data_IF_018624147650
#
_entry.id   IF_018624147650
#
_cell.length_a   1.000
_cell.length_b   1.000
_cell.length_c   1.000
_cell.angle_alpha   90.00
_cell.angle_beta   90.00
_cell.angle_gamma   90.00
#
_symmetry.space_group_name_H-M   'P 1'
#
loop_
_entity.id
_entity.type
_entity.pdbx_description
1 polymer ?
#
# COMPACT_ATOMS: atom_id res chain seq x y z
N UNK A 1 -26.49 7.72 3.04
CA UNK A 1 -27.01 7.49 4.68
C UNK A 1 -25.68 6.57 5.12
N UNK A 2 -25.32 7.52 6.31
CA UNK A 2 -24.07 6.52 6.89
C UNK A 2 -25.17 6.57 8.41
N UNK A 3 -25.01 5.29 8.95
CA UNK A 3 -25.13 4.64 9.99
C UNK A 3 -23.73 4.43 10.90
N UNK A 4 -24.14 4.30 12.03
CA UNK A 4 -22.74 4.37 12.90
C UNK A 4 -23.17 3.71 14.70
N UNK A 5 -22.29 2.75 14.72
CA UNK A 5 -22.56 2.08 16.15
C UNK A 5 -21.47 1.72 17.29
N UNK A 6 -21.44 2.88 18.62
CA UNK A 6 -19.78 2.88 18.89
C UNK A 6 -20.60 2.34 20.54
N UNK A 7 -19.46 1.26 20.89
CA UNK A 7 -19.64 1.19 22.41
C UNK A 7 -18.42 2.26 22.79
N UNK A 8 -18.26 2.28 24.17
CA UNK A 8 -17.15 2.94 25.33
C UNK A 8 -17.47 2.01 26.48
N UNK A 9 -16.35 1.22 26.92
CA UNK A 9 -15.84 0.82 28.01
C UNK A 9 -15.23 0.83 28.68
N UNK A 10 -15.14 0.82 30.00
CA UNK A 10 -14.18 1.32 31.03
C UNK A 10 -13.97 -0.59 31.80
N UNK A 11 -12.36 -0.54 32.37
CA UNK A 11 -13.21 -1.56 33.30
C UNK A 11 -11.84 -1.59 34.28
N UNK A 12 -11.52 -2.47 35.28
CA UNK A 12 -10.55 -1.99 36.80
C UNK A 12 -10.32 -0.90 36.66
N UNK A 13 -11.13 0.38 37.11
CA UNK A 13 -10.75 1.40 37.83
C UNK A 13 -10.43 2.04 36.50
N UNK A 14 -10.92 2.02 35.28
CA UNK A 14 -9.98 2.60 34.03
C UNK A 14 -8.34 2.68 33.58
N UNK A 15 -8.24 1.14 34.20
CA UNK A 15 -6.95 0.53 34.27
C UNK A 15 -7.15 0.50 32.39
N UNK A 16 -8.44 -0.83 32.01
CA UNK A 16 -8.68 -0.88 30.63
C UNK A 16 -9.18 -0.01 30.39
N UNK A 17 -9.23 0.59 29.32
CA UNK A 17 -10.41 1.22 28.11
C UNK A 17 -10.51 0.80 26.71
N UNK A 18 -11.65 0.79 26.43
CA UNK A 18 -12.00 -0.37 24.87
C UNK A 18 -13.15 1.01 24.26
N UNK A 19 -12.78 0.86 23.12
CA UNK A 19 -13.64 2.00 22.23
C UNK A 19 -13.88 0.76 21.10
N UNK A 20 -15.27 0.65 21.14
CA UNK A 20 -15.33 0.13 19.30
C UNK A 20 -16.49 1.14 18.65
N UNK A 21 -16.07 0.94 17.15
CA UNK A 21 -17.13 1.48 16.45
C UNK A 21 -17.00 0.75 15.21
N UNK A 22 -18.38 0.49 14.70
CA UNK A 22 -18.52 -0.41 13.63
C UNK A 22 -19.96 1.05 12.43
N UNK A 23 -19.34 1.01 11.41
CA UNK A 23 -19.80 1.94 10.36
C UNK A 23 -20.22 0.89 9.12
N UNK A 24 -21.61 1.33 8.67
CA UNK A 24 -21.61 1.41 7.21
C UNK A 24 -22.61 2.30 6.82
N UNK A 25 -22.22 2.32 4.97
CA UNK A 25 -22.74 3.43 4.30
C UNK A 25 -24.02 3.21 2.99
N UNK A 26 -24.31 3.90 2.46
CA UNK A 26 -24.65 3.60 1.18
C UNK A 26 -24.67 5.12 0.86
N UNK A 27 -23.89 4.95 -0.42
CA UNK A 27 -24.27 6.67 -1.35
C UNK A 27 -24.90 6.55 -2.65
N UNK A 28 -25.91 7.02 -3.03
CA UNK A 28 -26.51 7.18 -4.34
C UNK A 28 -25.67 8.62 -4.91
N UNK A 29 -26.64 8.84 -6.20
CA UNK A 29 -26.59 9.73 -7.23
C UNK A 29 -25.23 10.33 -7.07
N UNK A 30 -24.11 9.54 -7.20
CA UNK A 30 -22.71 10.03 -7.17
C UNK A 30 -22.49 10.44 -8.88
N UNK A 31 -22.23 11.46 -9.06
CA UNK A 31 -21.90 11.75 -10.17
C UNK A 31 -21.09 11.59 -11.15
N UNK A 32 -21.73 10.97 -12.27
CA UNK A 32 -20.81 10.23 -13.49
C UNK A 32 -20.24 11.75 -14.63
N UNK A 33 -19.15 11.72 -14.85
CA UNK A 33 -18.90 12.56 -16.16
C UNK A 33 -19.46 11.89 -17.32
N UNK A 34 -19.27 12.61 -18.70
CA UNK A 34 -19.80 11.69 -19.47
C UNK A 34 -18.50 10.92 -19.66
N UNK A 35 -17.14 11.21 -20.10
CA UNK A 35 -16.23 10.11 -19.71
C UNK A 35 -16.38 9.06 -19.40
N UNK A 36 -17.23 8.66 -18.20
CA UNK A 36 -17.81 7.71 -17.48
C UNK A 36 -18.81 6.66 -17.91
N UNK A 37 -19.68 7.81 -18.59
CA UNK A 37 -21.28 7.00 -18.97
C UNK A 37 -20.89 6.12 -20.94
N UNK A 38 -21.22 4.96 -20.40
CA UNK A 38 -21.47 4.22 -20.99
C UNK A 38 -22.80 3.63 -22.40
N UNK A 39 -22.42 5.76 -23.12
CA UNK A 39 -23.60 5.37 -23.81
C UNK A 39 -22.37 4.91 -25.74
N UNK A 40 -23.52 3.90 -25.92
CA UNK A 40 -22.38 3.14 -27.33
C UNK A 40 -22.62 4.19 -28.36
N UNK A 41 -21.24 4.66 -29.04
CA UNK A 41 -21.37 5.93 -29.86
C UNK A 41 -21.98 5.90 -31.20
N UNK A 42 -23.00 4.60 -31.36
CA UNK A 42 -23.88 4.66 -33.00
C UNK A 42 -24.92 5.15 -32.32
N UNK A 43 -25.39 5.55 -31.23
CA UNK A 43 -26.44 6.24 -31.18
C UNK A 43 -26.44 7.67 -31.54
N UNK A 44 -25.44 8.01 -32.33
CA UNK A 44 -25.21 9.41 -32.71
C UNK A 44 -24.77 11.06 -31.44
N UNK A 45 -25.33 10.45 -30.45
CA UNK A 45 -24.85 11.12 -29.34
C UNK A 45 -24.38 11.11 -28.50
N UNK A 46 -23.61 12.49 -27.91
CA UNK A 46 -22.74 12.30 -26.92
C UNK A 46 -23.14 12.51 -25.62
N UNK A 47 -22.37 11.48 -24.20
CA UNK A 47 -22.42 11.41 -23.63
C UNK A 47 -23.18 13.02 -22.37
N UNK A 48 -24.02 12.38 -21.89
CA UNK A 48 -24.12 13.10 -20.64
C UNK A 48 -24.08 13.04 -19.48
N UNK A 49 -23.39 13.96 -18.89
CA UNK A 49 -23.48 13.73 -17.42
C UNK A 49 -24.42 13.11 -16.73
N UNK A 50 -24.60 12.40 -15.02
CA UNK A 50 -25.32 11.96 -14.42
C UNK A 50 -25.23 11.93 -13.28
N UNK A 51 -26.09 11.70 -12.26
CA UNK A 51 -25.84 11.16 -10.87
C UNK A 51 -26.72 9.93 -10.88
N UNK A 52 -25.99 9.00 -11.41
CA UNK A 52 -26.48 7.25 -11.22
C UNK A 52 -25.71 6.49 -9.95
N UNK A 53 -24.22 6.95 -10.33
CA UNK A 53 -23.36 5.91 -9.74
C UNK A 53 -24.12 5.75 -7.88
N UNK A 54 -23.45 4.24 -7.26
CA UNK A 54 -23.81 3.95 -6.33
C UNK A 54 -22.99 3.31 -5.44
N UNK A 55 -22.55 3.60 -4.08
CA UNK A 55 -21.78 2.36 -3.67
C UNK A 55 -22.01 2.30 -2.32
N UNK A 56 -21.49 1.01 -1.67
CA UNK A 56 -21.84 0.93 -0.05
C UNK A 56 -20.16 1.05 0.64
N UNK A 57 -20.29 1.57 1.83
CA UNK A 57 -18.85 1.11 2.66
C UNK A 57 -19.04 0.10 3.78
N UNK A 58 -18.71 -0.26 4.49
CA UNK A 58 -18.58 -0.57 5.82
C UNK A 58 -17.00 -0.46 6.24
N UNK A 59 -16.95 -0.71 7.40
CA UNK A 59 -16.07 -1.12 8.50
C UNK A 59 -16.42 -0.81 9.90
N UNK A 60 -15.10 -1.29 11.01
CA UNK A 60 -15.05 -1.19 12.13
C UNK A 60 -13.43 -0.27 13.01
N UNK A 61 -13.96 0.37 13.82
CA UNK A 61 -12.66 0.77 14.57
C UNK A 61 -12.56 0.31 15.47
N UNK A 62 -11.38 -0.43 16.03
CA UNK A 62 -11.14 -0.94 17.71
C UNK A 62 -10.18 0.00 18.12
N UNK A 63 -10.32 0.54 19.40
CA UNK A 63 -9.62 1.50 20.48
C UNK A 63 -9.06 0.58 21.52
N UNK A 64 -7.79 0.24 21.39
CA UNK A 64 -7.73 -0.66 23.22
C UNK A 64 -6.76 0.66 23.93
N UNK A 65 -6.73 0.53 25.30
CA UNK A 65 -6.07 1.61 25.73
C UNK A 65 -6.02 1.02 27.62
N UNK A 66 -5.00 0.38 27.84
CA UNK A 66 -4.18 -0.01 29.14
C UNK A 66 -3.37 1.09 29.38
N UNK A 67 -3.57 0.66 31.19
CA UNK A 67 -2.54 1.58 31.69
C UNK A 67 -2.03 1.25 33.11
N UNK A 68 -1.36 1.08 34.04
CA UNK A 68 -1.06 0.45 34.44
C UNK A 68 0.02 0.13 35.74
N UNK A 69 0.17 0.54 37.22
CA UNK A 69 1.36 0.65 37.55
C UNK A 69 1.60 -0.39 38.73
N UNK A 70 2.75 -0.84 39.42
CA UNK A 70 2.95 -1.66 39.96
C UNK A 70 3.29 -1.08 41.52
N UNK A 71 3.61 -1.63 42.43
CA UNK A 71 3.88 -1.62 43.84
C UNK A 71 5.08 -1.09 44.11
N UNK A 72 5.89 -1.78 42.79
CA UNK A 72 7.86 -0.71 43.26
C UNK A 72 7.60 0.34 42.63
N UNK A 73 7.37 0.81 41.78
CA UNK A 73 6.29 2.32 41.41
C UNK A 73 6.69 2.22 39.79
N UNK A 74 7.04 1.11 39.20
CA UNK A 74 7.19 0.72 37.70
C UNK A 74 5.28 1.26 36.69
N UNK A 75 5.75 1.98 35.93
CA UNK A 75 4.40 3.15 35.54
C UNK A 75 4.32 2.23 34.16
N UNK A 76 3.10 1.45 33.10
CA UNK A 76 3.17 0.76 31.85
C UNK A 76 1.97 0.93 31.43
N UNK A 77 2.13 1.30 29.98
CA UNK A 77 0.99 1.80 29.25
C UNK A 77 1.25 0.77 27.99
N UNK A 78 -0.22 0.47 27.38
CA UNK A 78 0.03 0.02 26.28
C UNK A 78 -1.42 0.44 25.38
N UNK A 79 -1.46 1.36 24.01
CA UNK A 79 -2.47 1.64 23.27
C UNK A 79 -2.30 1.03 22.04
N UNK A 80 -3.34 0.35 21.95
CA UNK A 80 -3.34 -0.20 20.56
C UNK A 80 -5.01 0.05 19.39
N UNK A 81 -4.74 0.48 17.95
CA UNK A 81 -5.54 1.10 17.34
C UNK A 81 -5.79 0.40 16.30
N UNK A 82 -6.72 -0.33 16.13
CA UNK A 82 -7.01 -1.15 14.50
C UNK A 82 -8.46 -1.03 14.06
N UNK A 83 -7.78 -0.41 12.72
CA UNK A 83 -9.61 0.30 11.77
C UNK A 83 -9.07 -0.90 10.46
N UNK A 84 -10.47 -1.31 10.27
CA UNK A 84 -10.60 -1.86 8.74
C UNK A 84 -11.74 -1.40 8.21
N UNK A 85 -11.55 -0.80 7.03
CA UNK A 85 -12.63 -0.02 5.45
C UNK A 85 -12.36 -0.92 4.39
N UNK A 86 -13.80 -1.27 4.14
CA UNK A 86 -13.99 -2.12 2.82
C UNK A 86 -15.38 -1.10 2.12
N UNK A 87 -15.14 -0.53 1.23
CA UNK A 87 -15.93 -0.26 0.28
C UNK A 87 -16.32 -1.25 -1.32
N UNK A 88 -17.44 -0.61 -2.12
CA UNK A 88 -17.80 -1.79 -3.21
C UNK A 88 -18.64 -0.75 -4.29
N UNK A 89 -18.30 -0.43 -4.89
CA UNK A 89 -19.04 0.17 -6.38
C UNK A 89 -20.41 -1.12 -6.52
N UNK A 90 -21.49 0.01 -5.85
CA UNK A 90 -22.75 -1.59 -6.20
C UNK A 90 -23.42 -1.10 -7.80
N UNK A 91 -23.24 0.04 -8.43
CA UNK A 91 -23.74 0.29 -9.59
C UNK A 91 -22.74 1.23 -10.32
N UNK A 92 -22.46 1.01 -11.34
CA UNK A 92 -21.51 1.77 -12.16
C UNK A 92 -22.25 1.73 -13.95
N UNK A 93 -21.89 2.23 -14.60
CA UNK A 93 -23.03 1.85 -15.81
C UNK A 93 -22.03 1.14 -16.38
N UNK A 94 -21.78 -0.36 -16.56
CA UNK A 94 -21.12 -0.96 -16.86
C UNK A 94 -21.39 -1.63 -17.82
N UNK A 95 -21.44 -2.00 -19.32
CA UNK A 95 -21.61 -2.08 -20.23
C UNK A 95 -21.98 -3.59 -20.47
N UNK A 96 -23.46 -3.95 -20.54
CA UNK A 96 -24.15 -5.15 -20.78
C UNK A 96 -23.60 -6.43 -20.91
N UNK A 97 -22.69 -6.54 -22.11
CA UNK A 97 -21.83 -7.30 -22.71
C UNK A 97 -20.24 -7.73 -22.43
N UNK A 98 -19.95 -6.77 -21.52
CA UNK A 98 -18.74 -6.76 -20.58
C UNK A 98 -18.60 -8.21 -19.71
N UNK A 99 -17.81 -8.96 -19.91
CA UNK A 99 -17.31 -9.87 -19.03
C UNK A 99 -17.22 -9.58 -17.40
N UNK A 100 -18.25 -10.24 -16.32
CA UNK A 100 -18.37 -10.48 -14.96
C UNK A 100 -17.19 -9.91 -14.32
N UNK A 101 -15.88 -10.39 -14.43
CA UNK A 101 -14.62 -10.08 -14.18
C UNK A 101 -14.12 -8.43 -14.78
N UNK A 102 -14.71 -7.71 -15.97
CA UNK A 102 -14.46 -6.12 -15.87
C UNK A 102 -15.16 -5.76 -15.69
N UNK A 103 -16.29 -5.87 -15.10
CA UNK A 103 -17.43 -5.11 -14.50
C UNK A 103 -16.21 -4.37 -12.83
N UNK A 104 -16.83 -3.13 -13.22
CA UNK A 104 -16.87 -2.39 -12.16
C UNK A 104 -17.61 -2.39 -10.86
N UNK A 105 -18.93 -2.37 -11.46
CA UNK A 105 -20.02 -3.12 -10.01
C UNK A 105 -19.00 -4.49 -9.66
N UNK A 106 -19.05 -4.43 -7.85
CA UNK A 106 -19.23 -5.42 -7.38
C UNK A 106 -17.49 -5.09 -6.71
N UNK A 107 -16.95 -4.53 -7.41
CA UNK A 107 -15.63 -4.42 -6.77
C UNK A 107 -15.23 -3.21 -6.00
N UNK A 108 -14.31 -2.67 -4.89
CA UNK A 108 -13.76 -2.15 -4.61
C UNK A 108 -13.65 -0.81 -5.44
N UNK A 109 -13.94 0.65 -4.91
CA UNK A 109 -12.98 1.83 -5.30
C UNK A 109 -11.55 1.78 -5.65
N UNK A 110 -10.87 2.33 -6.75
CA UNK A 110 -9.95 2.08 -7.33
C UNK A 110 -9.23 0.68 -6.73
N UNK A 111 -10.20 -0.76 -7.31
CA UNK A 111 -9.62 -1.64 -7.26
C UNK A 111 -8.69 -1.83 -8.46
N UNK A 112 -7.46 -2.75 -8.57
CA UNK A 112 -6.49 -2.70 -8.88
C UNK A 112 -6.80 -3.89 -9.94
N UNK A 113 -6.46 -3.42 -11.56
CA UNK A 113 -6.95 -4.67 -12.99
C UNK A 113 -5.77 -4.59 -13.71
N UNK A 114 -5.33 -5.67 -13.76
CA UNK A 114 -3.79 -5.96 -14.96
C UNK A 114 -4.02 -7.06 -15.75
N UNK A 115 -2.96 -6.84 -16.53
CA UNK A 115 -2.77 -8.49 -17.14
C UNK A 115 -2.05 -9.58 -16.38
N UNK A 116 -2.37 -10.63 -16.38
CA UNK A 116 -1.33 -11.63 -15.64
C UNK A 116 -0.61 -12.29 -16.20
N UNK A 117 0.69 -12.84 -15.67
CA UNK A 117 1.62 -12.85 -15.89
C UNK A 117 2.24 -14.82 -15.39
N UNK A 118 2.87 -15.50 -16.03
CA UNK A 118 3.19 -17.15 -15.77
C UNK A 118 4.66 -17.34 -15.33
N UNK A 119 5.28 -15.66 -15.91
CA UNK A 119 6.93 -16.03 -15.98
C UNK A 119 7.50 -15.16 -17.25
N UNK A 120 8.83 -15.54 -17.22
CA UNK A 120 9.27 -15.26 -18.29
C UNK A 120 9.41 -15.68 -19.64
N UNK A 121 9.30 -15.50 -20.83
CA UNK A 121 9.37 -16.62 -22.09
C UNK A 121 10.76 -17.25 -22.22
N UNK A 122 11.26 -18.01 -21.89
CA UNK A 122 12.56 -19.02 -21.65
C UNK A 122 12.79 -19.47 -22.92
N UNK A 123 11.82 -19.66 -24.20
CA UNK A 123 12.08 -20.67 -25.13
C UNK A 123 11.59 -20.14 -26.26
N UNK A 124 12.01 -20.31 -27.58
CA UNK A 124 11.37 -19.99 -29.03
C UNK A 124 10.20 -20.89 -28.86
N UNK A 125 9.91 -22.05 -28.47
CA UNK A 125 8.82 -22.78 -28.18
C UNK A 125 7.69 -22.21 -27.58
N UNK A 126 7.80 -21.89 -26.30
CA UNK A 126 7.13 -20.81 -25.62
C UNK A 126 6.87 -19.50 -26.29
N UNK A 127 7.57 -19.32 -27.39
CA UNK A 127 7.41 -17.76 -27.91
C UNK A 127 6.48 -18.25 -28.94
N UNK A 128 6.44 -18.67 -29.80
CA UNK A 128 5.88 -19.48 -30.74
C UNK A 128 4.26 -20.13 -30.71
N UNK A 129 4.31 -20.77 -29.81
CA UNK A 129 2.83 -21.46 -28.90
C UNK A 129 2.07 -20.62 -28.13
N UNK A 130 2.72 -19.07 -27.44
CA UNK A 130 1.78 -18.57 -26.90
C UNK A 130 1.28 -17.35 -27.76
N UNK A 131 0.01 -17.24 -26.70
CA UNK A 131 -0.84 -16.34 -27.78
C UNK A 131 -0.45 -15.27 -27.77
N UNK A 132 -0.67 -14.30 -29.12
CA UNK A 132 -0.29 -13.69 -29.44
C UNK A 132 -0.42 -12.32 -28.90
N UNK A 133 0.57 -11.31 -29.06
CA UNK A 133 0.07 -10.21 -27.85
C UNK A 133 -0.46 -9.02 -29.22
N UNK A 134 -1.54 -8.16 -28.78
CA UNK A 134 -2.14 -7.19 -29.74
C UNK A 134 -1.48 -5.75 -29.75
N UNK A 135 -1.32 -5.18 -31.10
CA UNK A 135 -0.61 -4.30 -31.51
C UNK A 135 0.88 -4.24 -30.90
N UNK A 136 1.61 -5.82 -31.24
CA UNK A 136 3.20 -5.25 -30.51
C UNK A 136 4.01 -6.01 -31.48
N UNK A 137 5.55 -5.59 -31.44
CA UNK A 137 5.87 -6.25 -32.76
C UNK A 137 6.66 -7.95 -31.86
N UNK A 138 5.53 -8.53 -31.67
CA UNK A 138 5.49 -9.98 -31.18
C UNK A 138 6.30 -10.02 -30.09
N UNK A 139 6.17 -11.49 -29.42
CA UNK A 139 6.87 -11.84 -28.14
C UNK A 139 8.63 -12.39 -28.27
N UNK A 140 8.98 -11.95 -27.16
CA UNK A 140 10.53 -12.23 -27.85
C UNK A 140 10.64 -13.13 -26.61
N UNK A 141 11.48 -13.79 -26.59
CA UNK A 141 12.66 -14.76 -25.55
C UNK A 141 12.92 -13.37 -23.98
N UNK A 142 13.04 -14.14 -22.81
CA UNK A 142 13.28 -12.86 -22.25
C UNK A 142 11.96 -12.29 -21.63
N UNK A 143 10.96 -11.85 -22.46
CA UNK A 143 9.51 -11.14 -21.97
C UNK A 143 9.06 -11.65 -20.92
N UNK A 144 7.55 -10.80 -20.68
CA UNK A 144 7.41 -11.42 -19.66
C UNK A 144 6.01 -12.46 -20.24
N UNK A 145 5.48 -13.39 -19.98
CA UNK A 145 4.63 -14.24 -20.43
C UNK A 145 3.56 -13.57 -20.25
N UNK A 146 2.74 -13.51 -20.89
CA UNK A 146 1.16 -12.84 -20.16
C UNK A 146 0.26 -14.13 -20.76
N UNK A 147 -0.86 -13.82 -20.07
CA UNK A 147 -1.98 -15.18 -19.95
C UNK A 147 -2.92 -15.00 -20.32
N UNK A 148 -3.27 -15.57 -21.72
CA UNK A 148 -4.69 -15.59 -21.99
C UNK A 148 -5.94 -15.89 -21.14
N UNK A 149 -6.70 -14.90 -20.43
CA UNK A 149 -7.47 -15.14 -19.65
C UNK A 149 -8.63 -15.60 -20.29
N UNK A 150 -9.23 -14.98 -21.08
CA UNK A 150 -10.33 -15.66 -22.01
C UNK A 150 -10.21 -16.41 -23.03
N UNK A 151 -8.60 -17.06 -23.20
CA UNK A 151 -8.80 -17.86 -24.10
C UNK A 151 -8.96 -17.92 -25.19
N UNK A 152 -8.53 -16.77 -25.87
CA UNK A 152 -9.31 -16.71 -27.39
C UNK A 152 -8.07 -16.66 -28.51
N UNK A 153 -6.82 -16.88 -27.71
CA UNK A 153 -5.85 -16.81 -28.50
C UNK A 153 -4.94 -15.67 -28.70
N UNK A 154 -5.52 -14.40 -28.10
CA UNK A 154 -4.77 -12.98 -28.54
C UNK A 154 -5.06 -12.31 -27.12
N UNK A 155 -3.55 -11.64 -26.70
CA UNK A 155 -3.68 -10.94 -25.43
C UNK A 155 -4.06 -9.51 -25.56
N UNK A 156 -5.24 -9.02 -25.14
CA UNK A 156 -6.00 -7.61 -25.86
C UNK A 156 -6.87 -7.15 -24.46
N UNK A 157 -7.28 -5.75 -24.24
CA UNK A 157 -7.94 -5.19 -23.25
C UNK A 157 -9.10 -6.26 -22.39
N UNK A 158 -9.11 -7.16 -22.99
CA UNK A 158 -10.44 -8.63 -22.72
C UNK A 158 -9.47 -9.51 -21.97
N UNK A 159 -8.25 -9.60 -21.29
CA UNK A 159 -7.47 -10.49 -20.73
C UNK A 159 -6.97 -9.13 -19.44
N UNK A 160 -7.35 -7.88 -19.36
CA UNK A 160 -7.06 -7.16 -18.06
C UNK A 160 -8.41 -7.62 -16.93
N UNK A 161 -7.74 -8.41 -15.93
CA UNK A 161 -8.36 -8.86 -14.90
C UNK A 161 -8.48 -8.14 -13.62
N UNK A 162 -9.12 -7.87 -12.85
CA UNK A 162 -9.27 -7.28 -11.03
C UNK A 162 -7.69 -8.23 -10.73
N UNK A 163 -6.99 -8.19 -10.04
CA UNK A 163 -6.13 -8.48 -9.14
C UNK A 163 -5.41 -7.75 -8.09
N UNK A 164 -5.26 -7.86 -7.01
CA UNK A 164 -4.46 -7.33 -5.35
C UNK A 164 -5.85 -6.84 -5.30
N UNK A 165 -5.74 -5.74 -4.18
CA UNK A 165 -6.35 -4.48 -3.28
C UNK A 165 -5.94 -3.30 -4.24
N UNK A 166 -7.03 -2.73 -3.96
CA UNK A 166 -6.45 -0.82 -4.20
C UNK A 166 -5.72 -0.46 -3.41
N UNK A 167 -4.85 0.61 -3.53
CA UNK A 167 -3.50 0.92 -3.42
C UNK A 167 -3.98 1.96 -2.06
N UNK A 168 -5.02 1.97 -1.45
CA UNK A 168 -5.67 2.53 -0.30
C UNK A 168 -5.45 0.82 1.11
N UNK A 169 -4.87 1.25 1.97
CA UNK A 169 -5.00 0.26 2.86
C UNK A 169 -6.35 -0.24 3.23
N UNK A 170 -6.66 -1.71 3.49
CA UNK A 170 -7.94 -1.80 4.25
C UNK A 170 -7.87 -2.00 5.18
N UNK A 171 -6.81 -2.36 6.33
CA UNK A 171 -6.39 -2.44 7.61
C UNK A 171 -5.37 -1.62 7.85
N UNK A 172 -5.46 -0.70 8.58
CA UNK A 172 -4.10 0.30 9.23
C UNK A 172 -4.28 -0.27 10.63
N UNK A 173 -3.24 0.14 11.26
CA UNK A 173 -2.70 -0.90 12.96
C UNK A 173 -1.71 0.40 13.68
N UNK A 174 -2.03 0.64 14.58
CA UNK A 174 -0.82 1.70 15.85
C UNK A 174 -0.68 1.16 17.03
N UNK A 175 -0.13 0.11 17.36
CA UNK A 175 0.21 -0.03 18.30
C UNK A 175 1.71 0.63 19.37
N UNK A 176 1.25 1.14 20.29
CA UNK A 176 2.20 2.34 21.40
C UNK A 176 2.36 1.45 22.57
N UNK A 177 3.40 1.21 22.94
CA UNK A 177 4.16 0.77 24.44
C UNK A 177 4.75 1.24 25.14
N UNK A 178 5.02 1.64 26.10
CA UNK A 178 5.74 2.36 27.18
C UNK A 178 5.72 1.94 28.40
N UNK A 179 6.76 2.36 29.19
CA UNK A 179 7.27 2.25 30.33
C UNK A 179 7.99 2.91 31.34
N UNK A 180 7.65 3.84 32.60
CA UNK A 180 8.49 4.67 33.03
C UNK A 180 8.73 3.77 34.40
N UNK A 181 10.27 3.99 35.00
CA UNK A 181 10.25 3.82 36.26
C UNK A 181 11.57 4.04 36.95
N UNK A 182 11.65 4.63 38.03
CA UNK A 182 12.96 5.48 38.38
C UNK A 182 13.10 6.68 37.70
N UNK A 183 12.45 7.53 37.08
CA UNK A 183 13.26 8.36 35.84
C UNK A 183 13.31 8.07 34.85
N UNK A 184 13.40 6.44 33.93
CA UNK A 184 13.74 5.95 33.43
C UNK A 184 12.66 6.18 32.53
N UNK A 185 11.92 5.98 31.09
CA UNK A 185 10.88 5.79 29.95
C UNK A 185 11.48 5.55 28.91
N UNK A 186 10.50 4.65 28.71
CA UNK A 186 10.83 3.91 27.12
C UNK A 186 9.26 4.42 26.52
N UNK A 187 9.08 4.35 25.14
CA UNK A 187 7.82 4.41 24.17
C UNK A 187 8.70 4.07 23.08
N UNK A 188 7.88 3.32 22.89
CA UNK A 188 8.08 2.54 21.47
C UNK A 188 6.67 2.37 20.69
N UNK A 189 6.21 3.05 19.43
CA UNK A 189 5.45 2.68 18.28
C UNK A 189 5.76 2.43 17.14
N UNK A 190 4.83 1.37 17.23
CA UNK A 190 4.51 0.53 15.86
C UNK A 190 3.28 1.14 14.87
N UNK A 191 3.49 0.62 14.03
CA UNK A 191 2.23 1.11 12.58
C UNK A 191 2.45 0.21 11.21
N UNK A 192 1.32 -0.38 10.77
CA UNK A 192 1.28 -1.26 10.20
C UNK A 192 -0.10 -0.90 9.39
N UNK A 193 0.29 -1.43 7.52
CA UNK A 193 -0.84 -1.71 6.74
C UNK A 193 -1.01 -2.84 6.47
N UNK A 194 -2.07 -3.33 5.71
CA UNK A 194 -2.59 -4.56 5.58
C UNK A 194 -3.29 -4.64 4.27
N UNK A 195 -3.57 -5.33 3.07
CA UNK A 195 -4.16 -5.59 2.17
C UNK A 195 -4.52 -3.84 1.17
N UNK A 196 -3.59 -4.05 0.92
CA UNK A 196 -3.25 -2.56 -0.57
C UNK A 196 -2.18 -3.43 -1.32
N UNK A 197 -2.17 -3.03 -2.48
CA UNK A 197 -1.12 -3.33 -3.63
C UNK A 197 -0.58 -2.01 -4.13
N UNK A 198 0.49 -1.87 -3.97
CA UNK A 198 1.47 -0.50 -4.55
C UNK A 198 1.81 -1.43 -6.09
N UNK A 199 1.66 -0.37 -6.82
CA UNK A 199 2.10 -0.70 -8.88
C UNK A 199 3.53 0.33 -8.75
N UNK A 200 4.43 -0.74 -9.22
CA UNK A 200 5.50 -0.49 -9.58
C UNK A 200 5.66 -0.08 -11.00
N UNK A 201 6.25 1.07 -11.40
CA UNK A 201 6.01 1.69 -13.18
C UNK A 201 6.93 0.56 -13.78
N UNK A 202 6.41 0.23 -15.00
CA UNK A 202 7.11 -0.67 -15.74
C UNK A 202 8.61 -0.29 -16.51
N UNK A 203 8.80 1.29 -16.28
CA UNK A 203 10.22 2.07 -16.29
C UNK A 203 10.97 1.64 -15.29
N UNK A 204 10.47 0.85 -14.00
CA UNK A 204 12.01 0.75 -13.60
C UNK A 204 12.17 -0.62 -14.03
N UNK A 205 11.87 -1.19 -14.54
CA UNK A 205 11.90 -2.68 -14.94
C UNK A 205 12.11 -2.86 -16.29
N UNK A 206 12.01 -1.87 -17.24
CA UNK A 206 12.22 -1.88 -18.91
C UNK A 206 13.36 -0.65 -19.20
N UNK A 207 13.96 -1.58 -20.11
CA UNK A 207 15.15 -0.78 -20.92
C UNK A 207 15.83 0.61 -20.02
N UNK A 208 17.31 0.56 -20.01
CA UNK A 208 17.78 2.08 -19.87
C UNK A 208 17.33 2.86 -20.85
N UNK A 209 16.29 4.05 -20.13
CA UNK A 209 16.08 4.99 -21.13
C UNK A 209 17.70 5.81 -20.90
N UNK A 210 17.59 7.15 -21.75
CA UNK A 210 18.41 7.77 -21.78
C UNK A 210 18.95 8.36 -20.29
N UNK A 211 18.77 8.31 -19.12
CA UNK A 211 18.65 9.17 -17.58
C UNK A 211 17.71 7.84 -16.62
N UNK A 212 17.41 6.90 -17.32
CA UNK A 212 17.16 6.17 -16.26
C UNK A 212 18.12 4.64 -15.99
N UNK A 213 19.03 4.85 -14.64
CA UNK A 213 19.81 3.75 -14.16
C UNK A 213 18.81 2.35 -13.29
N UNK A 214 19.37 1.26 -14.03
CA UNK A 214 18.43 -0.39 -13.45
C UNK A 214 19.50 -0.15 -11.93
N UNK A 215 18.30 -0.44 -10.88
CA UNK A 215 18.64 -0.98 -9.52
C UNK A 215 19.34 -2.22 -9.84
N UNK A 216 20.82 -2.26 -9.29
CA UNK A 216 21.81 -3.33 -9.01
C UNK A 216 20.83 -4.97 -8.15
N UNK A 217 19.89 -4.47 -7.94
CA UNK A 217 18.69 -5.59 -7.29
C UNK A 217 18.05 -6.34 -8.11
N UNK A 218 17.66 -5.54 -8.90
CA UNK A 218 16.80 -6.00 -10.29
C UNK A 218 18.07 -6.61 -10.83
N UNK A 219 19.32 -6.15 -11.30
CA UNK A 219 20.17 -6.68 -12.27
C UNK A 219 20.28 -7.76 -12.30
N UNK A 220 20.25 -8.40 -10.85
CA UNK A 220 21.20 -9.23 -10.46
C UNK A 220 20.06 -10.65 -10.38
N UNK A 221 18.63 -10.10 -10.43
CA UNK A 221 17.42 -11.19 -10.49
C UNK A 221 17.49 -10.72 -12.26
N UNK A 222 17.45 -9.90 -13.16
CA UNK A 222 17.41 -10.72 -14.56
C UNK A 222 17.26 -11.92 -15.43
N UNK A 223 16.51 -12.23 -16.16
CA UNK A 223 16.46 -13.26 -16.80
C UNK A 223 17.85 -12.79 -17.64
N UNK A 224 19.01 -14.00 -18.01
CA UNK A 224 19.88 -13.54 -19.04
C UNK A 224 20.13 -15.20 -20.04
N UNK A 225 20.03 -15.18 -21.41
CA UNK A 225 20.13 -16.13 -22.30
C UNK A 225 21.23 -17.24 -21.73
N UNK A 226 20.82 -18.19 -21.24
CA UNK A 226 21.73 -19.11 -21.24
C UNK A 226 22.15 -19.56 -18.85
N UNK A 227 21.16 -18.70 -18.52
CA UNK A 227 20.43 -18.80 -17.38
C UNK A 227 19.30 -19.72 -17.07
N UNK A 228 19.65 -21.06 -16.66
CA UNK A 228 18.98 -22.46 -17.04
C UNK A 228 17.92 -22.29 -15.50
N UNK A 229 17.72 -20.91 -14.67
CA UNK A 229 16.83 -21.01 -13.80
C UNK A 229 16.85 -19.89 -13.43
N UNK A 230 15.64 -19.17 -14.10
CA UNK A 230 14.74 -18.44 -13.48
C UNK A 230 14.91 -16.63 -13.29
N UNK A 231 15.67 -15.97 -14.04
CA UNK A 231 15.36 -14.39 -13.50
C UNK A 231 14.18 -13.86 -13.07
N UNK A 232 13.37 -13.66 -12.15
CA UNK A 232 12.38 -13.08 -12.00
C UNK A 232 11.78 -12.26 -12.85
N UNK A 233 13.07 -11.16 -13.32
CA UNK A 233 12.61 -9.88 -14.30
C UNK A 233 13.23 -9.75 -15.48
N UNK A 234 12.47 -9.91 -16.35
CA UNK A 234 12.20 -10.13 -17.87
C UNK A 234 13.87 -9.12 -17.95
N UNK A 235 14.43 -9.67 -19.35
CA UNK A 235 15.51 -9.37 -20.21
C UNK A 235 15.30 -7.74 -20.40
N UNK A 236 16.44 -6.99 -20.19
CA UNK A 236 16.02 -5.26 -20.35
C UNK A 236 16.05 -5.05 -22.21
N UNK A 237 14.79 -4.64 -22.51
CA UNK A 237 14.84 -4.85 -23.89
C UNK A 237 15.20 -3.22 -24.40
N UNK A 238 16.07 -2.97 -25.42
CA UNK A 238 16.90 -1.91 -25.99
C UNK A 238 15.23 -0.44 -26.40
N UNK A 239 15.22 0.44 -25.79
CA UNK A 239 14.21 1.49 -26.58
C UNK A 239 14.01 1.39 -28.21
N UNK A 240 12.62 1.66 -28.70
CA UNK A 240 12.59 1.33 -29.93
C UNK A 240 12.04 0.11 -30.73
N UNK A 241 12.16 -1.02 -29.84
CA UNK A 241 12.00 -2.37 -30.12
C UNK A 241 10.31 -2.64 -29.93
N UNK A 242 9.84 -1.34 -30.15
CA UNK A 242 8.24 -1.72 -29.82
C UNK A 242 7.42 -2.59 -28.62
N UNK A 243 8.89 -3.46 -28.13
CA UNK A 243 7.92 -4.26 -27.03
C UNK A 243 7.86 -3.52 -25.50
N UNK A 244 6.75 -3.00 -25.75
CA UNK A 244 5.98 -2.72 -24.66
C UNK A 244 5.70 -3.35 -23.05
N UNK A 245 6.77 -3.32 -22.43
CA UNK A 245 6.68 -3.76 -20.88
C UNK A 245 5.32 -3.93 -20.61
N UNK A 246 4.36 -4.97 -21.00
CA UNK A 246 3.45 -4.85 -20.71
C UNK A 246 3.25 -4.56 -18.72
N UNK A 247 2.56 -3.04 -18.12
CA UNK A 247 2.29 -3.72 -17.46
C UNK A 247 1.13 -4.73 -16.79
N UNK A 248 1.72 -5.37 -15.83
CA UNK A 248 0.84 -6.90 -15.28
C UNK A 248 1.18 -7.09 -13.83
N UNK A 249 0.33 -7.59 -13.47
CA UNK A 249 -0.11 -8.77 -11.83
C UNK A 249 1.73 -8.61 -11.56
N UNK A 250 2.64 -9.01 -12.18
CA UNK A 250 4.07 -8.63 -11.93
C UNK A 250 4.52 -7.17 -11.78
N UNK A 251 4.07 -5.57 -12.24
CA UNK A 251 4.51 -4.74 -11.60
C UNK A 251 3.58 -4.36 -10.38
N UNK A 252 2.70 -5.26 -9.67
CA UNK A 252 2.14 -5.26 -8.71
C UNK A 252 2.50 -6.17 -7.18
N UNK A 253 2.57 -5.55 -6.18
CA UNK A 253 3.37 -5.80 -5.14
C UNK A 253 2.42 -5.85 -4.07
N UNK A 254 2.69 -6.73 -2.92
CA UNK A 254 1.52 -6.30 -1.64
C UNK A 254 2.79 -5.50 -1.12
N UNK A 255 1.61 -4.34 -0.70
CA UNK A 255 2.08 -3.00 0.19
C UNK A 255 2.27 -3.30 1.60
N UNK A 256 1.36 -4.60 2.23
CA UNK A 256 1.44 -4.97 3.19
C UNK A 256 2.62 -4.53 4.15
N UNK A 257 2.94 -3.94 5.44
CA UNK A 257 3.97 -3.49 6.43
C UNK A 257 3.95 -2.98 7.46
N UNK A 258 4.84 -3.22 8.61
CA UNK A 258 4.93 -3.39 9.79
C UNK A 258 6.17 -2.25 9.75
N UNK A 259 6.08 -1.06 10.82
CA UNK A 259 7.37 -0.02 10.97
C UNK A 259 7.66 0.08 12.27
N UNK A 260 8.53 0.21 13.29
CA UNK A 260 8.92 1.21 14.08
C UNK A 260 9.22 2.25 13.91
N UNK A 261 7.59 2.99 14.15
CA UNK A 261 7.79 4.74 13.50
C UNK A 261 8.57 5.36 14.75
N UNK A 262 8.52 5.04 15.86
CA UNK A 262 8.95 6.49 16.62
C UNK A 262 9.18 5.44 18.07
N UNK A 263 10.48 5.41 18.32
CA UNK A 263 11.11 4.83 19.73
C UNK A 263 11.86 6.04 20.57
N UNK A 264 11.29 6.30 21.73
CA UNK A 264 11.85 7.05 22.90
C UNK A 264 12.69 6.76 23.70
N UNK A 265 13.54 6.99 24.21
CA UNK A 265 14.52 6.29 25.66
C UNK A 265 14.87 7.69 26.23
N UNK A 266 14.36 7.82 27.50
CA UNK A 266 14.64 9.27 28.42
C UNK A 266 14.73 8.93 29.48
N UNK A 267 15.69 10.01 30.17
CA UNK A 267 16.04 10.07 31.77
C UNK A 267 15.94 11.55 32.39
N UNK A 268 14.80 11.21 33.29
CA UNK A 268 13.97 12.12 33.92
C UNK A 268 14.94 12.85 35.00
N UNK A 269 15.73 13.58 35.66
CA UNK A 269 16.17 13.84 37.12
C UNK A 269 15.58 14.48 37.93
N UNK A 270 15.50 14.44 38.81
CA UNK A 270 14.54 15.13 39.70
C UNK A 270 15.33 15.27 41.34
N UNK A 271 15.65 16.38 41.59
CA UNK A 271 16.98 16.29 42.79
C UNK A 271 16.82 17.77 43.26
N UNK A 272 16.93 17.10 44.83
CA UNK A 272 16.87 18.32 45.40
C UNK A 272 17.69 19.40 44.97
N UNK A 273 18.95 19.31 45.15
CA UNK A 273 19.81 20.33 44.08
C UNK A 273 19.33 20.78 43.06
N UNK A 274 19.34 20.38 41.64
CA UNK A 274 18.06 21.11 41.39
C UNK A 274 17.52 22.14 41.55
N UNK A 275 16.32 21.91 42.30
CA UNK A 275 15.43 22.69 43.18
C UNK A 275 16.12 24.21 43.48
N UNK A 276 16.90 23.82 44.53
CA UNK A 276 17.65 24.90 44.82
C UNK A 276 18.33 25.62 43.61
N UNK A 277 18.56 25.10 42.66
CA UNK A 277 18.75 25.87 41.32
C UNK A 277 17.88 27.02 40.83
N UNK A 278 16.45 27.08 41.12
CA UNK A 278 15.70 27.24 40.27
C UNK A 278 15.30 25.92 39.28
N UNK A 279 15.80 24.81 39.26
CA UNK A 279 15.28 23.51 37.81
C UNK A 279 14.58 22.55 38.72
N UNK A 280 13.34 22.53 37.99
CA UNK A 280 12.17 21.44 38.53
C UNK A 280 12.71 20.26 38.37
N UNK A 281 12.94 19.86 37.29
CA UNK A 281 13.42 18.51 36.37
C UNK A 281 14.44 19.11 34.63
N UNK A 282 15.21 18.13 34.96
CA UNK A 282 16.22 18.16 33.90
C UNK A 282 15.94 16.72 33.03
N UNK A 283 15.51 16.75 31.99
CA UNK A 283 15.33 15.63 31.07
C UNK A 283 15.83 15.33 29.94
N UNK A 284 16.84 14.36 29.87
CA UNK A 284 17.61 13.85 28.80
C UNK A 284 16.92 12.72 27.61
N UNK A 285 16.59 12.57 26.62
CA UNK A 285 16.18 11.92 25.87
C UNK A 285 17.25 11.43 24.30
N UNK A 286 16.59 9.95 23.62
CA UNK A 286 17.03 9.94 22.64
C UNK A 286 15.95 9.20 21.91
N UNK A 287 15.51 10.06 20.93
CA UNK A 287 14.56 9.71 19.98
C UNK A 287 14.89 9.05 18.91
N UNK A 288 14.04 8.41 17.92
CA UNK A 288 14.61 7.91 16.69
C UNK A 288 12.56 7.69 15.64
N UNK A 289 13.08 7.83 15.03
CA UNK A 289 11.74 8.25 13.82
C UNK A 289 12.13 7.17 12.66
N UNK A 290 11.05 6.34 12.10
CA UNK A 290 11.09 5.17 10.99
C UNK A 290 12.37 4.18 11.08
N UNK A 291 12.45 3.72 12.30
CA UNK A 291 13.75 2.98 12.84
C UNK A 291 14.07 1.99 12.08
N UNK A 292 12.83 1.10 12.13
CA UNK A 292 13.09 -0.29 11.02
C UNK A 292 11.47 -0.50 10.25
N UNK A 293 11.46 -1.15 9.31
CA UNK A 293 10.54 -1.25 8.03
C UNK A 293 10.64 -3.42 8.29
N UNK A 294 9.30 -3.56 8.29
CA UNK A 294 9.43 -5.20 7.57
C UNK A 294 8.33 -5.14 6.70
N UNK A 295 8.54 -4.96 5.45
CA UNK A 295 7.40 -5.27 4.19
C UNK A 295 8.40 -6.59 3.49
N UNK A 296 7.44 -6.91 2.41
CA UNK A 296 8.06 -7.61 1.42
C UNK A 296 8.96 -6.75 0.40
N UNK A 297 8.81 -5.42 0.37
CA UNK A 297 9.15 -4.63 -0.83
C UNK A 297 10.93 -4.41 -0.32
N UNK A 298 11.84 -4.27 -1.08
CA UNK A 298 13.30 -3.88 -0.56
C UNK A 298 13.38 -2.45 -0.29
N UNK A 299 12.45 -1.37 -0.38
CA UNK A 299 12.58 -0.09 -0.39
C UNK A 299 11.38 0.42 0.80
N UNK A 300 11.24 1.68 0.97
CA UNK A 300 10.49 2.22 1.78
C UNK A 300 9.30 3.14 1.05
N UNK A 301 8.18 2.55 0.69
CA UNK A 301 7.51 3.32 -0.18
C UNK A 301 6.27 3.84 0.92
N UNK A 302 6.24 4.12 1.93
CA UNK A 302 5.28 4.30 3.03
C UNK A 302 4.41 5.63 2.50
N UNK A 303 5.24 6.70 1.44
CA UNK A 303 5.02 7.79 0.69
C UNK A 303 3.60 7.41 -0.23
N UNK A 304 3.63 6.25 -0.66
CA UNK A 304 2.69 5.50 -1.63
C UNK A 304 2.83 6.12 -3.01
N UNK A 305 3.60 6.14 -4.09
CA UNK A 305 3.82 6.92 -5.27
C UNK A 305 3.96 5.77 -6.68
N UNK A 306 3.73 5.59 -7.02
CA UNK A 306 3.74 5.08 -8.46
C UNK A 306 4.86 6.01 -9.15
N UNK A 307 5.89 5.10 -9.17
CA UNK A 307 6.89 5.81 -10.14
C UNK A 307 6.66 5.93 -11.13
N UNK A 308 6.07 7.14 -11.73
CA UNK A 308 6.30 7.28 -12.86
C UNK A 308 7.58 7.78 -13.31
N UNK A 309 7.61 7.30 -14.54
CA UNK A 309 9.11 7.93 -15.43
C UNK A 309 9.57 8.83 -15.44
N UNK A 310 8.97 10.09 -15.02
CA UNK A 310 9.97 11.65 -14.62
C UNK A 310 9.69 11.42 -12.59
N UNK A 311 9.33 10.24 -12.16
CA UNK A 311 9.72 10.29 -10.35
C UNK A 311 10.43 9.23 -10.07
N UNK A 312 10.92 9.21 -10.82
CA UNK A 312 12.35 8.22 -10.26
C UNK A 312 13.25 8.42 -8.59
N UNK A 313 13.20 9.54 -8.70
CA UNK A 313 13.88 10.53 -7.73
C UNK A 313 12.79 10.98 -6.69
N UNK A 314 11.43 9.88 -6.12
CA UNK A 314 11.25 10.97 -4.89
C UNK A 314 11.99 10.70 -3.37
N UNK A 315 12.21 11.54 -2.64
CA UNK A 315 12.93 12.10 -1.53
C UNK A 315 12.94 10.29 -0.65
N UNK A 316 13.67 9.64 -0.17
CA UNK A 316 13.40 8.54 0.45
C UNK A 316 12.92 8.85 1.77
N UNK A 317 12.32 8.35 2.38
CA UNK A 317 11.70 8.21 3.81
C UNK A 317 13.07 7.81 4.64
N UNK A 318 13.25 9.35 5.69
CA UNK A 318 14.45 9.41 6.29
C UNK A 318 14.36 8.50 7.68
N UNK A 319 15.45 8.07 8.16
CA UNK A 319 15.34 7.81 9.82
C UNK A 319 16.18 9.15 10.41
N UNK A 320 15.26 9.50 11.37
CA UNK A 320 16.17 10.49 12.12
C UNK A 320 16.16 10.14 13.15
N UNK A 321 17.84 10.14 14.09
CA UNK A 321 18.06 10.32 15.34
C UNK A 321 17.97 11.71 15.96
N UNK A 322 17.52 11.87 17.25
CA UNK A 322 17.52 13.03 17.81
C UNK A 322 18.52 13.38 19.17
N UNK A 323 18.93 13.37 19.87
CA UNK A 323 19.59 13.94 21.21
C UNK A 323 18.68 15.01 21.70
N UNK A 324 18.18 15.05 22.91
CA UNK A 324 17.92 16.69 23.21
C UNK A 324 18.01 16.46 25.22
N UNK A 325 17.91 18.03 25.22
CA UNK A 325 18.04 17.88 26.59
C UNK A 325 16.88 19.14 26.98
N UNK A 326 15.70 18.50 27.87
CA UNK A 326 14.63 19.75 28.41
C UNK A 326 15.17 19.69 29.77
N UNK A 327 14.71 21.19 29.86
CA UNK A 327 14.92 21.97 31.01
C UNK A 327 14.07 22.56 31.83
N UNK A 328 13.08 22.29 32.85
CA UNK A 328 11.72 22.86 33.57
C UNK A 328 12.12 23.44 34.39
N UNK A 329 12.16 25.11 34.26
CA UNK A 329 11.95 25.52 35.60
C UNK A 329 11.01 26.02 36.73
#
# INVERSE_FOLDING_TARGET
MKNDFAVEASFFKNTLSLTFDYYWGRRYDIFMSASQRNIPPWLGADPVAANIGKTKERGWELEMRYNNSTKFGLKYYATAMFSHGKDEIVYMEDPEFTPAYQKKAGYQIGQQTSYLHSGVITSWDQMYTGAAVENTSGNNVGMLQLIDYNGDGVIDTNDIVPYGYPNRPQYTMNFTVGAAWKGISLSVQFYGTRNCTLVRSAGEFSSPHYYTVLDTSIMGDMWLPGSQEGGTYHHPVYKGSGASVHSGSFNMVDGTQWRIKNAELAYTLTAERLRKAGITSLRFYISGNNLWLFSHLNEDRETGGTRTNDNVMKYPLTKRYTFGVKIEF
#
